data_IF_580164649854
#
_entry.id   IF_580164649854
#
_cell.length_a   1.000
_cell.length_b   1.000
_cell.length_c   1.000
_cell.angle_alpha   90.00
_cell.angle_beta   90.00
_cell.angle_gamma   90.00
#
_symmetry.space_group_name_H-M   'P 1'
#
loop_
_entity.id
_entity.type
_entity.pdbx_description
1 polymer ?
#
# COMPACT_ATOMS: atom_id res chain seq x y z
N UNK A 1 -15.35 -14.63 -1.93
CA UNK A 1 -16.82 -14.39 -1.81
C UNK A 1 -16.99 -12.89 -1.70
N UNK A 2 -18.03 -12.87 -2.50
CA UNK A 2 -18.56 -11.36 -2.55
C UNK A 2 -19.61 -10.95 -1.83
N UNK A 3 -19.63 -10.54 -0.24
CA UNK A 3 -20.71 -9.91 0.23
C UNK A 3 -21.56 -9.41 -0.17
N UNK A 4 -22.61 -9.95 -0.83
CA UNK A 4 -23.62 -8.88 -1.53
C UNK A 4 -24.56 -7.77 -0.71
N UNK A 5 -24.77 -7.03 -1.87
CA UNK A 5 -25.63 -5.58 -1.47
C UNK A 5 -26.35 -5.54 -0.13
N UNK A 6 -27.24 -6.59 0.50
CA UNK A 6 -28.13 -6.29 0.93
C UNK A 6 -27.43 -6.86 2.46
N UNK A 7 -26.26 -7.15 2.46
CA UNK A 7 -25.24 -7.45 3.87
C UNK A 7 -24.12 -6.41 3.75
N UNK A 8 -24.01 -5.12 3.24
CA UNK A 8 -23.16 -4.63 3.24
C UNK A 8 -23.88 -2.63 3.54
N UNK A 9 -23.25 -1.85 4.30
CA UNK A 9 -23.60 -0.44 4.68
C UNK A 9 -22.67 -0.02 4.72
N UNK A 10 -22.58 1.59 3.85
CA UNK A 10 -22.24 2.41 3.45
C UNK A 10 -21.89 3.68 4.45
N UNK A 11 -20.84 4.06 5.32
CA UNK A 11 -20.78 5.19 6.27
C UNK A 11 -19.51 5.82 5.79
N UNK A 12 -19.34 7.27 5.48
CA UNK A 12 -18.63 7.98 5.71
C UNK A 12 -17.91 8.39 7.44
N UNK A 13 -17.71 7.12 7.50
CA UNK A 13 -17.14 6.78 9.12
C UNK A 13 -15.93 8.00 9.11
N UNK A 14 -14.53 8.12 8.28
CA UNK A 14 -13.47 9.07 8.83
C UNK A 14 -14.17 10.63 8.93
N UNK A 15 -15.04 11.52 8.17
CA UNK A 15 -15.36 12.29 7.95
C UNK A 15 -16.06 13.18 8.70
N UNK A 16 -16.92 12.00 9.39
CA UNK A 16 -17.79 12.36 10.46
C UNK A 16 -16.95 12.15 11.99
N UNK A 17 -16.14 11.00 11.80
CA UNK A 17 -15.17 11.46 13.26
C UNK A 17 -14.26 12.54 12.64
N UNK A 18 -13.57 12.58 12.13
CA UNK A 18 -12.90 13.67 11.87
C UNK A 18 -13.23 15.30 12.52
N UNK A 19 -14.93 15.11 11.91
CA UNK A 19 -16.24 16.67 12.31
C UNK A 19 -15.97 16.72 13.72
N UNK A 20 -16.41 15.67 14.44
CA UNK A 20 -16.40 15.09 15.58
C UNK A 20 -15.80 15.71 16.77
N UNK A 21 -14.20 14.92 16.77
CA UNK A 21 -13.12 14.42 17.01
C UNK A 21 -12.01 15.45 16.55
N UNK A 22 -11.99 16.45 15.51
CA UNK A 22 -10.50 16.60 14.93
C UNK A 22 -9.67 15.73 14.71
N UNK A 23 -9.77 14.69 14.39
CA UNK A 23 -8.91 13.44 14.21
C UNK A 23 -9.78 12.42 13.61
N UNK A 24 -8.75 11.66 13.09
CA UNK A 24 -8.81 10.41 12.03
C UNK A 24 -9.09 8.89 12.93
N UNK A 25 -7.82 9.11 14.03
CA UNK A 25 -7.63 7.77 14.51
C UNK A 25 -8.83 6.77 15.46
N UNK A 26 -9.45 7.82 15.73
CA UNK A 26 -10.87 6.75 16.17
C UNK A 26 -11.89 6.31 15.34
N UNK A 27 -12.18 6.21 13.79
CA UNK A 27 -12.55 6.05 13.09
C UNK A 27 -12.75 4.42 13.04
N UNK A 28 -11.91 3.73 13.45
CA UNK A 28 -12.01 1.84 13.63
C UNK A 28 -13.08 1.95 14.48
N UNK A 29 -13.16 2.52 16.04
CA UNK A 29 -14.01 2.51 16.94
C UNK A 29 -15.15 3.00 16.70
N UNK A 30 -15.04 3.83 16.01
CA UNK A 30 -16.47 4.59 15.50
C UNK A 30 -17.08 3.44 14.65
N UNK A 31 -16.20 2.78 13.98
CA UNK A 31 -16.94 1.47 12.72
C UNK A 31 -17.07 0.63 13.42
N UNK A 32 -16.75 0.19 14.92
CA UNK A 32 -16.58 -0.71 15.96
C UNK A 32 -18.23 -0.47 16.38
N UNK A 33 -18.69 0.49 16.90
CA UNK A 33 -20.13 1.17 17.81
C UNK A 33 -20.97 0.93 16.66
N UNK A 34 -20.93 1.47 15.24
CA UNK A 34 -22.06 0.64 14.04
C UNK A 34 -21.88 -0.99 14.07
N UNK A 35 -21.22 -1.15 13.85
CA UNK A 35 -21.27 -2.26 13.88
C UNK A 35 -21.79 -3.10 15.15
N UNK A 36 -21.70 -2.39 16.26
CA UNK A 36 -22.53 -3.22 17.32
C UNK A 36 -23.94 -2.86 17.37
N UNK A 37 -24.23 -1.70 16.97
CA UNK A 37 -25.32 -1.42 16.92
C UNK A 37 -26.26 -1.74 15.92
N UNK A 38 -25.43 -2.68 14.95
CA UNK A 38 -25.98 -3.40 13.66
C UNK A 38 -25.92 -4.85 14.48
N UNK A 39 -25.75 -5.03 15.33
CA UNK A 39 -25.53 -6.43 15.69
C UNK A 39 -24.67 -7.33 14.95
N UNK A 40 -23.82 -7.00 14.88
CA UNK A 40 -22.38 -7.68 14.40
C UNK A 40 -21.74 -7.76 15.08
N UNK A 41 -21.71 -7.51 16.47
CA UNK A 41 -20.70 -8.02 17.25
C UNK A 41 -21.15 -8.67 18.52
N UNK A 42 -20.96 -10.30 18.81
CA UNK A 42 -21.70 -10.56 19.66
C UNK A 42 -20.80 -10.70 21.15
N UNK A 43 -20.62 -9.53 21.61
CA UNK A 43 -20.27 -9.55 22.89
C UNK A 43 -21.01 -8.11 23.57
N UNK A 44 -20.86 -8.31 24.65
CA UNK A 44 -21.58 -6.82 25.30
C UNK A 44 -20.99 -5.36 25.02
N UNK A 45 -21.58 -4.26 25.00
CA UNK A 45 -21.48 -2.65 24.75
C UNK A 45 -20.44 -2.75 25.95
N UNK A 46 -20.53 -3.16 27.19
CA UNK A 46 -20.05 -2.90 28.77
C UNK A 46 -18.18 -3.41 28.14
N UNK A 47 -18.63 -4.57 27.83
CA UNK A 47 -17.34 -5.48 27.69
C UNK A 47 -16.15 -4.62 26.26
N UNK A 48 -16.65 -3.89 25.65
CA UNK A 48 -16.20 -3.26 24.35
C UNK A 48 -15.58 -2.04 25.42
N UNK A 49 -16.52 -1.18 26.48
CA UNK A 49 -16.14 0.15 26.69
C UNK A 49 -14.89 -0.05 27.72
N UNK A 50 -15.31 -1.44 28.31
CA UNK A 50 -14.01 -1.78 29.69
C UNK A 50 -12.71 -2.39 28.76
N UNK A 51 -12.52 -2.86 27.97
CA UNK A 51 -11.44 -2.70 26.76
C UNK A 51 -10.99 -1.93 26.40
N UNK A 52 -11.70 -0.56 25.81
CA UNK A 52 -11.60 0.28 25.27
C UNK A 52 -10.51 1.36 26.64
N UNK A 53 -11.30 1.06 27.64
CA UNK A 53 -10.70 2.06 28.66
C UNK A 53 -9.37 1.32 29.51
N UNK A 54 -8.67 -0.15 29.53
CA UNK A 54 -7.85 -0.90 29.82
C UNK A 54 -6.90 -0.74 29.02
N UNK A 55 -7.03 -0.28 27.68
CA UNK A 55 -5.88 -0.56 26.51
C UNK A 55 -5.44 0.93 26.40
N UNK A 56 -5.59 1.66 27.29
CA UNK A 56 -5.96 3.22 27.11
C UNK A 56 -4.28 3.74 26.40
N UNK A 57 -4.41 4.36 25.06
CA UNK A 57 -4.01 6.17 24.57
C UNK A 57 -5.36 6.51 24.27
N UNK A 58 -5.63 7.35 25.04
CA UNK A 58 -7.02 8.47 23.72
C UNK A 58 -8.28 7.89 24.80
N UNK A 59 -8.37 6.85 25.76
CA UNK A 59 -9.85 6.44 26.14
C UNK A 59 -10.80 6.93 25.61
N UNK A 60 -11.14 8.28 26.17
CA UNK A 60 -12.24 9.46 26.47
C UNK A 60 -12.66 9.47 25.21
N UNK A 61 -11.22 10.01 23.79
CA UNK A 61 -11.83 10.14 22.23
C UNK A 61 -12.32 8.46 21.60
N UNK A 62 -11.88 7.46 22.42
CA UNK A 62 -12.37 6.17 21.80
C UNK A 62 -13.93 5.93 22.76
N UNK A 63 -13.68 5.91 23.69
CA UNK A 63 -15.41 5.62 23.66
C UNK A 63 -16.47 6.69 23.72
N UNK A 64 -16.12 7.80 23.34
CA UNK A 64 -16.94 9.24 22.46
C UNK A 64 -17.10 8.89 21.05
N UNK A 65 -15.73 8.06 20.33
CA UNK A 65 -16.07 7.13 19.22
C UNK A 65 -17.31 5.93 18.91
N UNK A 66 -16.59 5.03 19.78
CA UNK A 66 -17.98 4.09 20.10
C UNK A 66 -18.97 4.16 20.08
N UNK A 67 -19.63 5.48 21.19
CA UNK A 67 -20.88 5.67 21.31
C UNK A 67 -21.59 6.89 20.36
N UNK A 68 -21.04 7.17 19.54
CA UNK A 68 -21.09 8.34 18.32
C UNK A 68 -21.44 7.55 16.99
N UNK A 69 -20.46 6.42 17.00
CA UNK A 69 -20.69 5.20 16.21
C UNK A 69 -22.01 4.37 15.97
N UNK A 70 -22.44 4.12 17.51
CA UNK A 70 -23.95 3.19 18.04
C UNK A 70 -25.03 4.44 17.59
N UNK A 71 -24.95 5.52 17.38
CA UNK A 71 -25.59 6.75 17.49
C UNK A 71 -25.89 7.12 16.52
N UNK A 72 -25.16 6.74 15.46
CA UNK A 72 -24.90 7.31 13.64
C UNK A 72 -25.82 6.42 13.01
N UNK A 73 -26.01 5.04 13.63
CA UNK A 73 -27.16 3.75 13.26
C UNK A 73 -28.80 4.12 13.54
N UNK A 74 -29.12 5.08 14.73
CA UNK A 74 -30.16 5.72 15.19
C UNK A 74 -30.62 7.21 14.93
N UNK A 75 -30.03 7.85 14.76
CA UNK A 75 -30.18 8.93 14.13
C UNK A 75 -30.07 8.56 12.15
N UNK A 76 -30.17 7.93 11.55
CA UNK A 76 -29.71 7.97 10.88
C UNK A 76 -28.49 8.99 9.35
N UNK A 77 -27.47 9.06 10.06
CA UNK A 77 -26.64 10.02 9.86
C UNK A 77 -26.37 9.80 8.45
N UNK A 78 -26.40 10.61 7.45
CA UNK A 78 -26.10 10.41 5.96
C UNK A 78 -25.01 9.46 5.97
N UNK A 79 -26.13 8.36 5.09
CA UNK A 79 -26.02 7.49 4.60
C UNK A 79 -24.78 7.57 3.15
N UNK A 80 -23.76 7.31 3.26
CA UNK A 80 -23.07 7.76 1.45
C UNK A 80 -24.19 6.63 0.82
N UNK A 81 -25.57 6.71 -0.07
CA UNK A 81 -25.96 6.04 -0.81
C UNK A 81 -25.09 5.66 -2.09
N UNK A 82 -25.08 4.51 -1.88
CA UNK A 82 -24.62 3.63 -2.80
C UNK A 82 -23.52 4.08 -4.00
N UNK A 83 -22.25 4.83 -3.38
CA UNK A 83 -21.14 5.57 -4.22
C UNK A 83 -20.96 3.96 -5.10
N UNK A 84 -21.19 3.69 -5.91
CA UNK A 84 -20.63 3.08 -6.60
C UNK A 84 -18.76 3.11 -6.50
N UNK A 85 -18.11 2.23 -6.40
CA UNK A 85 -16.36 2.39 -6.16
C UNK A 85 -15.55 3.65 -7.42
N UNK A 86 -16.52 4.30 -8.00
CA UNK A 86 -15.69 5.50 -9.08
C UNK A 86 -15.82 6.87 -8.92
N UNK A 87 -16.61 7.20 -8.09
CA UNK A 87 -16.89 8.57 -7.36
C UNK A 87 -16.70 9.10 -6.24
N UNK A 88 -15.41 9.38 -5.79
CA UNK A 88 -15.03 10.34 -4.85
C UNK A 88 -15.35 11.47 -5.77
N UNK A 89 -16.03 12.90 -5.36
CA UNK A 89 -16.46 14.29 -6.04
C UNK A 89 -15.09 14.99 -6.18
N UNK A 90 -14.80 14.93 -7.43
CA UNK A 90 -13.82 15.30 -7.95
C UNK A 90 -12.32 14.44 -8.61
N UNK A 91 -12.59 13.42 -8.57
CA UNK A 91 -11.63 12.16 -9.75
C UNK A 91 -11.95 12.17 -11.12
N UNK A 92 -11.48 13.35 -11.72
CA UNK A 92 -11.90 13.06 -13.34
C UNK A 92 -11.06 11.48 -13.41
N UNK A 93 -10.95 11.08 -14.35
CA UNK A 93 -10.77 9.61 -14.99
C UNK A 93 -9.87 9.64 -15.47
N UNK A 94 -8.94 9.70 -14.00
CA UNK A 94 -7.02 9.98 -14.48
C UNK A 94 -6.61 9.05 -15.50
N UNK A 95 -5.99 10.08 -16.70
CA UNK A 95 -5.86 8.98 -18.20
C UNK A 95 -4.50 8.02 -17.82
N UNK A 96 -4.06 7.24 -18.60
CA UNK A 96 -2.86 6.24 -18.46
C UNK A 96 -2.07 7.15 -18.45
N UNK A 97 -2.05 7.59 -19.43
CA UNK A 97 -0.45 9.10 -19.15
C UNK A 97 -0.73 9.71 -17.98
N UNK A 98 -1.57 10.61 -17.77
CA UNK A 98 -1.78 10.59 -16.46
C UNK A 98 -1.12 9.95 -15.27
N UNK A 99 -1.66 9.55 -15.13
CA UNK A 99 -1.33 8.41 -14.16
C UNK A 99 0.69 7.68 -14.30
N UNK A 100 1.05 7.82 -15.61
CA UNK A 100 2.46 8.15 -15.70
C UNK A 100 3.23 9.07 -15.04
N UNK A 101 2.76 10.02 -15.93
CA UNK A 101 3.32 11.52 -15.74
C UNK A 101 3.79 11.42 -14.16
N UNK A 102 2.42 11.46 -13.42
CA UNK A 102 2.41 11.74 -11.94
C UNK A 102 3.08 10.53 -11.03
N UNK A 103 3.09 9.45 -11.45
CA UNK A 103 4.28 8.59 -10.97
C UNK A 103 5.95 9.06 -11.31
N UNK A 104 5.99 9.36 -12.45
CA UNK A 104 7.59 9.90 -12.77
C UNK A 104 7.91 11.03 -11.62
N UNK A 105 7.09 12.25 -12.39
CA UNK A 105 6.94 13.16 -11.00
C UNK A 105 7.11 13.16 -9.34
N UNK A 106 6.65 11.94 -9.54
CA UNK A 106 7.24 11.27 -7.73
C UNK A 106 8.45 10.30 -7.62
N UNK A 107 8.59 9.81 -8.87
CA UNK A 107 9.43 8.74 -8.34
C UNK A 107 11.14 10.13 -8.73
N UNK A 108 11.16 11.18 -9.57
CA UNK A 108 12.34 11.70 -9.43
C UNK A 108 11.99 12.91 -8.36
N UNK A 109 11.07 13.30 -7.26
CA UNK A 109 11.12 13.62 -5.87
C UNK A 109 11.85 12.60 -5.08
N UNK A 110 11.47 10.83 -5.36
CA UNK A 110 12.13 10.23 -4.61
C UNK A 110 12.96 9.75 -4.48
N UNK A 111 13.72 9.50 -5.68
CA UNK A 111 14.96 9.43 -5.89
C UNK A 111 15.87 10.48 -7.13
N UNK A 112 15.78 10.35 -8.21
CA UNK A 112 16.35 11.22 -8.93
C UNK A 112 15.40 11.21 -10.78
N UNK A 113 15.83 11.57 -11.42
CA UNK A 113 15.45 11.65 -13.15
C UNK A 113 15.40 10.24 -13.28
N UNK A 114 16.68 9.89 -13.62
CA UNK A 114 17.03 8.46 -14.30
C UNK A 114 16.35 7.40 -13.76
N UNK A 115 15.88 7.19 -12.27
CA UNK A 115 14.96 6.92 -11.48
C UNK A 115 13.78 6.50 -11.98
N UNK A 116 12.94 7.46 -12.16
CA UNK A 116 12.24 7.52 -12.95
C UNK A 116 12.11 7.88 -14.54
N UNK A 117 12.69 8.00 -15.10
CA UNK A 117 12.82 7.02 -16.78
C UNK A 117 13.25 5.99 -16.84
N UNK A 118 14.15 5.25 -15.87
CA UNK A 118 14.07 3.18 -15.74
C UNK A 118 12.50 3.32 -15.65
N UNK A 119 11.34 3.76 -14.44
CA UNK A 119 10.28 3.47 -14.84
C UNK A 119 9.28 3.85 -15.87
N UNK A 120 9.22 4.81 -16.45
CA UNK A 120 8.64 5.49 -17.66
C UNK A 120 9.34 4.36 -18.85
N UNK A 121 10.16 3.95 -18.94
CA UNK A 121 11.39 3.07 -20.18
C UNK A 121 9.78 1.80 -20.17
N UNK A 122 10.23 0.93 -18.96
CA UNK A 122 9.55 0.02 -18.94
C UNK A 122 7.83 -0.17 -18.80
N UNK A 123 7.27 1.27 -18.62
CA UNK A 123 5.74 1.07 -18.86
C UNK A 123 5.94 1.45 -19.99
N UNK A 124 6.49 2.36 -21.31
CA UNK A 124 5.98 2.56 -22.43
C UNK A 124 6.58 1.30 -23.37
N UNK A 125 6.97 0.99 -23.24
CA UNK A 125 7.71 -0.82 -23.75
C UNK A 125 6.77 -1.61 -23.77
N UNK A 126 5.79 -1.75 -22.16
CA UNK A 126 5.23 -2.89 -22.25
C UNK A 126 3.77 -1.67 -23.30
N UNK A 127 3.30 -0.82 -22.82
CA UNK A 127 1.77 0.00 -23.38
C UNK A 127 2.27 -0.54 -25.06
N UNK A 128 3.77 -0.03 -25.73
CA UNK A 128 4.05 -0.42 -27.20
C UNK A 128 3.88 -1.64 -27.47
N UNK A 129 3.99 -3.01 -26.57
CA UNK A 129 4.17 -4.28 -27.12
C UNK A 129 2.09 -4.65 -26.69
N UNK A 130 1.34 -3.70 -25.94
CA UNK A 130 0.30 -4.03 -25.61
C UNK A 130 -0.83 -3.35 -26.58
N UNK A 131 -0.65 -2.18 -27.64
CA UNK A 131 -1.08 -1.61 -28.65
C UNK A 131 -1.92 -2.47 -29.81
N UNK A 132 -0.91 -3.45 -30.15
CA UNK A 132 -1.59 -4.23 -30.94
C UNK A 132 -2.46 -5.40 -30.11
N UNK A 133 -3.10 -5.47 -28.89
CA UNK A 133 -3.81 -6.10 -28.36
C UNK A 133 -5.40 -5.72 -27.83
N UNK A 134 -5.64 -4.00 -28.17
CA UNK A 134 -6.61 -3.03 -28.29
C UNK A 134 -6.67 -2.73 -26.98
N UNK A 135 -6.09 -2.82 -25.81
CA UNK A 135 -5.91 -3.42 -24.09
C UNK A 135 -5.22 -2.31 -23.73
N UNK A 136 -5.21 -1.93 -22.71
CA UNK A 136 -4.79 -1.33 -21.56
C UNK A 136 -4.10 -2.21 -20.13
N UNK A 137 -4.22 -3.53 -19.90
CA UNK A 137 -4.63 -4.01 -19.02
C UNK A 137 -3.20 -4.14 -18.18
N UNK A 138 -2.72 -4.80 -18.89
CA UNK A 138 -1.05 -5.25 -18.81
C UNK A 138 -0.51 -3.76 -18.43
N UNK A 139 -0.19 -2.80 -19.15
CA UNK A 139 0.23 -1.74 -19.04
C UNK A 139 -0.24 -1.15 -17.55
N UNK A 140 -1.63 -0.81 -17.43
CA UNK A 140 -1.95 -0.62 -16.37
C UNK A 140 -1.47 -1.08 -15.00
N UNK A 141 -1.18 -2.51 -15.33
CA UNK A 141 -1.00 -3.88 -13.90
C UNK A 141 1.01 -2.75 -13.84
N UNK A 142 1.29 -3.06 -14.89
CA UNK A 142 2.87 -2.54 -14.78
C UNK A 142 3.09 -1.36 -13.99
N UNK A 143 2.38 -0.57 -14.77
CA UNK A 143 2.42 0.87 -14.13
C UNK A 143 2.16 1.19 -12.78
N UNK A 144 1.00 0.69 -12.08
CA UNK A 144 0.68 0.28 -10.82
C UNK A 144 1.76 -0.45 -9.89
N UNK A 145 2.14 -1.56 -10.35
CA UNK A 145 2.91 -2.71 -9.23
C UNK A 145 4.52 -2.27 -9.21
N UNK A 146 4.93 -1.62 -10.59
CA UNK A 146 6.45 -1.50 -11.15
C UNK A 146 6.82 -0.08 -10.03
N UNK A 147 5.81 0.73 -9.92
CA UNK A 147 5.74 1.96 -8.94
C UNK A 147 5.99 1.52 -7.72
N UNK A 148 4.79 0.84 -7.05
CA UNK A 148 5.15 0.39 -5.81
C UNK A 148 6.02 -0.31 -5.36
N UNK A 149 6.71 -1.05 -5.87
CA UNK A 149 8.12 -1.58 -6.07
C UNK A 149 9.41 -0.75 -5.75
N UNK A 150 9.35 0.25 -7.03
CA UNK A 150 10.14 1.34 -6.84
C UNK A 150 9.92 2.41 -5.93
N UNK A 151 9.10 2.76 -5.39
CA UNK A 151 8.66 3.73 -4.38
C UNK A 151 8.25 2.86 -2.89
N UNK A 152 9.21 1.74 -2.62
CA UNK A 152 8.78 1.50 -0.91
C UNK A 152 9.26 2.30 -0.38
N UNK A 153 8.77 2.95 0.77
CA UNK A 153 9.44 3.72 2.23
C UNK A 153 9.98 2.99 2.64
N UNK A 154 11.42 3.84 2.66
CA UNK A 154 12.54 4.04 3.41
C UNK A 154 12.76 4.91 3.97
N UNK A 155 13.92 4.77 4.89
CA UNK A 155 14.49 5.62 6.30
C UNK A 155 14.42 6.70 5.44
N UNK A 156 15.62 6.89 4.25
CA UNK A 156 15.40 8.35 3.35
C UNK A 156 14.01 9.32 3.28
N UNK A 157 13.16 8.16 2.27
CA UNK A 157 11.20 8.70 2.03
C UNK A 157 11.10 9.21 2.74
N UNK A 158 10.90 7.95 4.21
CA UNK A 158 10.10 8.89 5.82
C UNK A 158 10.91 10.01 6.31
N UNK A 159 12.05 9.96 5.81
CA UNK A 159 12.96 11.79 6.18
C UNK A 159 12.37 13.02 5.53
N UNK A 160 11.88 12.06 3.59
CA UNK A 160 11.70 13.64 2.85
C UNK A 160 10.32 14.12 3.62
N UNK A 161 9.34 12.92 3.49
CA UNK A 161 7.74 12.97 4.21
C UNK A 161 7.60 13.73 4.91
N UNK A 162 8.20 13.71 6.30
CA UNK A 162 8.77 14.54 7.59
C UNK A 162 9.31 15.85 7.35
N UNK A 163 9.79 15.86 6.34
CA UNK A 163 10.44 17.10 5.92
C UNK A 163 10.16 18.19 4.98
N UNK A 164 8.77 17.93 5.01
CA UNK A 164 8.00 18.74 3.37
C UNK A 164 6.99 20.05 4.04
N UNK A 165 6.75 20.79 3.28
CA UNK A 165 5.83 21.82 4.18
C UNK A 165 4.36 21.56 4.11
N UNK A 166 3.80 20.85 3.58
CA UNK A 166 2.76 19.96 4.16
C UNK A 166 2.71 19.45 4.74
N UNK A 167 3.55 18.54 5.25
CA UNK A 167 3.56 17.48 6.87
C UNK A 167 3.43 19.17 7.89
N UNK A 168 4.30 19.72 7.87
CA UNK A 168 4.15 21.04 8.64
C UNK A 168 2.70 21.50 8.92
N UNK A 169 2.51 22.06 8.09
CA UNK A 169 1.02 22.71 8.01
C UNK A 169 -0.14 21.58 7.74
N UNK A 170 -0.43 20.61 7.75
CA UNK A 170 -1.29 19.05 8.59
C UNK A 170 -0.73 19.35 10.05
N UNK A 171 -0.16 19.42 10.35
CA UNK A 171 0.11 18.94 11.81
C UNK A 171 -0.30 21.11 12.73
N UNK A 172 0.27 21.57 12.27
CA UNK A 172 0.07 23.06 12.67
C UNK A 172 -1.61 23.54 12.35
N UNK A 173 -2.52 22.39 11.67
CA UNK A 173 -4.04 22.37 11.26
C UNK A 173 -3.94 21.70 12.30
N UNK A 174 -3.51 20.41 12.68
CA UNK A 174 -4.65 19.79 13.47
C UNK A 174 -4.58 19.40 14.85
N UNK A 175 -3.48 20.57 15.28
CA UNK A 175 -2.98 20.91 16.96
C UNK A 175 -2.71 22.20 17.53
N UNK A 176 -3.73 22.75 18.08
CA UNK A 176 -3.56 24.20 18.60
C UNK A 176 -2.64 24.45 19.91
N UNK A 177 -2.12 25.99 20.14
CA UNK A 177 -1.05 25.94 21.02
C UNK A 177 0.21 25.57 21.21
N UNK A 178 0.98 25.72 22.09
CA UNK A 178 2.54 25.38 21.90
C UNK A 178 2.55 23.25 22.18
N UNK A 179 2.67 22.81 20.88
CA UNK A 179 2.93 21.16 20.84
C UNK A 179 4.53 21.28 20.21
N UNK A 180 4.69 19.78 20.91
CA UNK A 180 6.49 19.39 21.01
C UNK A 180 6.09 17.71 20.54
N UNK A 181 6.51 17.62 19.63
CA UNK A 181 6.38 16.35 18.66
C UNK A 181 7.46 15.33 19.18
N UNK A 182 7.72 13.97 19.17
CA UNK A 182 8.35 12.52 20.01
C UNK A 182 7.61 11.81 18.72
N UNK A 183 8.70 10.98 18.09
CA UNK A 183 9.06 10.16 17.42
C UNK A 183 8.89 8.92 18.34
N UNK A 184 8.29 7.59 17.91
CA UNK A 184 8.89 6.71 18.23
C UNK A 184 9.01 5.73 17.28
N UNK A 185 10.64 5.78 17.23
CA UNK A 185 11.15 4.38 16.31
C UNK A 185 12.19 3.42 16.46
N UNK A 186 11.69 2.16 15.70
CA UNK A 186 12.79 1.14 16.00
C UNK A 186 13.38 1.63 14.95
N UNK A 187 15.03 2.27 14.40
CA UNK A 187 16.16 2.57 13.35
C UNK A 187 16.84 0.95 13.68
N UNK A 188 16.59 0.36 12.28
CA UNK A 188 17.56 -1.02 12.31
C UNK A 188 18.44 -1.08 12.38
N UNK A 189 19.39 -0.12 13.12
CA UNK A 189 20.52 -0.40 13.25
C UNK A 189 20.89 0.05 14.33
N UNK A 190 20.47 0.49 15.08
CA UNK A 190 20.67 0.79 16.59
C UNK A 190 19.62 0.65 17.33
N UNK A 191 18.23 0.33 16.93
CA UNK A 191 17.04 -0.65 17.70
C UNK A 191 17.85 -1.72 18.85
N UNK A 192 17.38 -1.48 20.13
CA UNK A 192 17.81 -2.87 20.96
C UNK A 192 16.81 -3.40 20.68
N UNK A 193 16.87 -4.47 20.41
CA UNK A 193 16.21 -6.16 20.51
C UNK A 193 15.82 -6.71 21.55
N UNK A 194 14.31 -6.88 21.52
CA UNK A 194 13.15 -7.17 22.63
C UNK A 194 14.16 -9.30 23.00
N UNK A 195 14.35 -9.04 24.40
CA UNK A 195 14.96 -10.66 25.18
C UNK A 195 14.15 -11.95 24.38
N UNK A 196 12.66 -11.50 24.74
CA UNK A 196 11.48 -12.36 24.56
C UNK A 196 11.28 -12.50 22.87
N UNK A 197 10.28 -11.38 22.49
CA UNK A 197 9.95 -11.59 21.21
C UNK A 197 10.99 -11.40 19.83
N UNK A 198 12.58 -11.11 20.27
CA UNK A 198 13.54 -11.17 19.01
C UNK A 198 13.51 -9.88 18.12
N UNK A 199 12.48 -8.99 18.55
CA UNK A 199 12.19 -7.80 17.43
C UNK A 199 12.82 -6.32 18.20
N UNK A 200 12.76 -5.59 17.17
CA UNK A 200 13.42 -4.18 17.36
C UNK A 200 12.43 -3.54 18.25
N UNK A 201 12.81 -2.80 19.65
CA UNK A 201 12.24 -2.36 20.40
C UNK A 201 12.25 -0.41 19.87
N UNK A 202 11.04 -0.05 20.65
CA UNK A 202 10.53 1.41 19.53
C UNK A 202 11.52 2.04 20.74
N UNK A 203 11.90 2.99 20.34
CA UNK A 203 12.93 4.15 21.41
C UNK A 203 12.41 5.52 20.86
N UNK A 204 12.09 6.12 22.18
CA UNK A 204 11.41 8.14 21.76
C UNK A 204 12.69 8.64 21.36
N UNK A 205 12.69 9.44 20.39
CA UNK A 205 13.36 10.81 19.88
C UNK A 205 12.58 11.62 20.36
N UNK A 206 13.14 12.87 20.71
CA UNK A 206 12.49 14.15 21.12
C UNK A 206 12.54 14.96 19.65
N UNK A 207 11.85 16.25 19.27
CA UNK A 207 11.77 17.55 18.46
C UNK A 207 13.21 17.26 17.85
N UNK A 208 14.57 17.32 18.11
CA UNK A 208 15.61 17.13 17.62
C UNK A 208 16.01 16.39 16.33
N UNK A 209 14.85 15.22 16.54
CA UNK A 209 15.38 13.89 15.57
C UNK A 209 14.79 14.57 13.94
N UNK A 210 14.29 15.82 13.73
CA UNK A 210 14.02 16.50 12.51
C UNK A 210 15.00 17.23 12.31
N UNK A 211 15.87 17.24 12.66
CA UNK A 211 17.52 17.97 12.22
C UNK A 211 17.92 16.64 11.70
N UNK A 212 17.70 15.63 11.87
CA UNK A 212 18.07 13.95 11.89
C UNK A 212 17.25 13.71 10.23
N UNK A 213 16.06 13.87 10.29
CA UNK A 213 15.10 13.79 8.93
C UNK A 213 15.80 14.81 7.97
N UNK A 214 15.69 15.85 8.05
CA UNK A 214 16.31 17.04 7.76
C UNK A 214 18.06 16.66 6.69
N UNK A 215 18.50 16.00 7.60
CA UNK A 215 19.93 15.13 6.96
C UNK A 215 20.01 14.34 5.72
N UNK A 216 19.01 12.98 6.52
CA UNK A 216 18.97 11.98 5.65
C UNK A 216 18.30 11.83 4.23
N UNK A 217 17.24 13.30 4.18
CA UNK A 217 16.62 13.42 3.04
C UNK A 217 17.57 13.90 2.21
N UNK A 218 18.69 14.30 2.19
CA UNK A 218 19.81 15.13 1.46
C UNK A 218 20.79 13.74 1.24
N UNK A 219 20.72 12.32 1.72
CA UNK A 219 21.28 11.87 1.73
C UNK A 219 20.43 10.49 0.76
N UNK A 220 19.29 10.57 0.08
CA UNK A 220 19.11 9.81 -0.64
C UNK A 220 19.63 9.38 -1.73
N UNK A 221 20.46 9.96 -2.82
CA UNK A 221 21.47 9.17 -3.11
C UNK A 221 22.47 8.28 -2.89
N UNK A 222 22.08 8.40 -1.68
CA UNK A 222 22.93 6.84 -1.46
C UNK A 222 22.46 5.29 -1.10
N UNK A 223 21.03 5.69 -1.32
CA UNK A 223 19.89 4.66 -1.88
C UNK A 223 20.77 3.60 -2.96
N UNK A 224 20.81 2.64 -2.15
CA UNK A 224 21.07 0.89 -2.71
C UNK A 224 22.67 1.44 -3.75
N UNK A 225 23.16 2.15 -3.14
CA UNK A 225 24.87 2.05 -3.46
C UNK A 225 25.69 1.14 -2.47
N UNK A 226 26.50 1.27 -2.23
CA UNK A 226 27.38 0.30 -1.35
C UNK A 226 27.49 0.80 -0.25
N UNK A 227 27.77 2.46 -0.10
CA UNK A 227 27.45 2.88 0.63
C UNK A 227 26.77 3.14 1.52
N UNK A 228 25.15 2.69 1.28
CA UNK A 228 24.27 2.48 1.92
C UNK A 228 23.98 1.95 3.45
N UNK A 229 24.20 2.77 4.07
CA UNK A 229 23.75 2.03 5.82
C UNK A 229 22.64 0.76 5.61
N UNK A 230 21.96 2.03 5.39
CA UNK A 230 20.68 0.87 5.73
C UNK A 230 20.08 -0.20 4.12
N UNK A 231 21.31 -0.25 3.24
CA UNK A 231 20.90 -1.43 2.11
C UNK A 231 20.93 -2.68 2.36
N UNK A 232 21.92 -3.20 3.78
CA UNK A 232 22.09 -4.25 4.17
C UNK A 232 21.22 -5.21 5.10
N UNK A 233 19.97 -3.99 5.39
CA UNK A 233 18.95 -5.10 6.19
C UNK A 233 18.37 -6.08 5.32
N UNK A 234 17.67 -6.79 5.79
CA UNK A 234 16.42 -7.98 4.78
C UNK A 234 16.06 -7.24 4.20
N UNK A 235 15.24 -6.09 5.00
CA UNK A 235 14.13 -5.21 4.18
C UNK A 235 14.62 -5.00 3.05
N UNK A 236 15.48 -4.06 2.65
CA UNK A 236 16.00 -3.37 2.06
C UNK A 236 16.31 -4.44 0.80
N UNK A 237 17.31 -5.69 0.92
CA UNK A 237 17.77 -6.70 0.40
C UNK A 237 16.20 -7.11 -0.47
N UNK A 238 15.18 -7.03 0.31
CA UNK A 238 14.41 -8.08 -0.07
C UNK A 238 13.59 -6.92 -1.45
N UNK A 239 13.86 -5.66 -1.03
CA UNK A 239 12.89 -4.49 -1.91
C UNK A 239 13.63 -4.70 -3.09
N UNK A 240 15.05 -4.73 -3.25
CA UNK A 240 15.72 -4.35 -4.30
C UNK A 240 16.05 -5.59 -4.98
N UNK A 241 15.78 -7.02 -4.57
CA UNK A 241 15.39 -8.00 -5.06
C UNK A 241 14.22 -8.48 -6.29
N UNK A 242 12.79 -7.59 -5.30
CA UNK A 242 11.52 -8.02 -5.79
C UNK A 242 11.84 -6.84 -6.95
N UNK A 243 12.15 -5.53 -6.90
CA UNK A 243 12.59 -4.99 -8.38
C UNK A 243 13.27 -5.61 -9.26
N UNK A 244 14.22 -6.26 -9.33
CA UNK A 244 15.05 -6.81 -10.14
C UNK A 244 14.32 -8.29 -10.85
N UNK A 245 13.34 -8.78 -9.72
CA UNK A 245 12.85 -9.84 -9.88
C UNK A 245 11.80 -9.83 -11.03
N UNK A 246 10.89 -8.46 -10.42
CA UNK A 246 9.83 -7.43 -11.36
C UNK A 246 10.28 -7.44 -12.73
N UNK A 247 11.26 -6.72 -13.16
CA UNK A 247 11.63 -6.28 -14.20
C UNK A 247 11.91 -7.54 -15.37
N UNK A 248 12.56 -8.75 -14.84
CA UNK A 248 12.76 -9.87 -15.44
C UNK A 248 11.52 -10.46 -15.82
N UNK A 249 10.51 -10.42 -15.04
CA UNK A 249 9.09 -11.14 -14.91
C UNK A 249 8.11 -10.51 -16.33
N UNK A 250 8.93 -9.19 -16.21
CA UNK A 250 7.77 -8.82 -17.43
C UNK A 250 8.94 -8.96 -18.81
N UNK A 251 9.98 -8.80 -19.02
CA UNK A 251 10.58 -9.28 -19.42
C UNK A 251 10.67 -11.12 -20.10
N UNK A 252 10.43 -11.90 -19.18
CA UNK A 252 9.54 -12.87 -19.26
C UNK A 252 8.48 -12.95 -20.22
N UNK A 253 7.23 -12.07 -19.58
CA UNK A 253 6.20 -12.10 -20.04
C UNK A 253 5.59 -11.70 -21.86
N UNK A 254 6.93 -10.50 -22.10
CA UNK A 254 6.03 -9.32 -23.19
C UNK A 254 6.20 -10.16 -23.83
N UNK A 255 7.22 -11.14 -24.54
CA UNK A 255 7.51 -12.21 -26.12
C UNK A 255 5.93 -12.99 -26.18
N UNK A 256 5.49 -13.26 -24.86
CA UNK A 256 3.84 -14.48 -25.23
C UNK A 256 2.71 -13.35 -24.78
N UNK A 257 2.51 -11.93 -24.96
CA UNK A 257 1.67 -11.42 -25.06
C UNK A 257 0.90 -11.51 -26.26
N UNK A 258 -0.38 -12.13 -26.18
CA UNK A 258 -1.54 -11.99 -27.01
C UNK A 258 -2.94 -11.94 -26.29
N UNK A 259 -3.45 -11.51 -27.45
CA UNK A 259 -4.89 -11.40 -26.90
C UNK A 259 -5.98 -12.21 -26.21
N UNK A 260 -5.38 -13.50 -25.91
CA UNK A 260 -5.88 -14.77 -25.30
C UNK A 260 -5.53 -14.47 -24.23
N UNK A 261 -4.11 -14.23 -24.05
CA UNK A 261 -3.30 -14.16 -22.49
C UNK A 261 -3.21 -12.71 -21.86
N UNK A 262 -3.77 -11.70 -22.28
CA UNK A 262 -3.45 -10.28 -21.62
C UNK A 262 -4.47 -10.42 -20.22
N UNK A 263 -5.70 -11.26 -19.86
CA UNK A 263 -6.16 -11.05 -18.71
C UNK A 263 -5.00 -12.24 -17.93
N UNK A 264 -5.04 -12.83 -18.21
CA UNK A 264 -3.81 -13.99 -17.48
C UNK A 264 -2.30 -13.15 -17.03
N UNK A 265 -1.80 -12.34 -18.27
CA UNK A 265 -0.47 -11.70 -17.88
C UNK A 265 -0.52 -10.89 -16.88
N UNK A 266 -1.58 -9.80 -17.31
CA UNK A 266 -2.23 -8.98 -15.96
C UNK A 266 -2.45 -9.05 -14.77
N UNK A 267 -2.56 -10.22 -14.80
CA UNK A 267 -3.12 -10.81 -13.30
C UNK A 267 -1.76 -11.28 -12.36
N UNK A 268 -0.61 -11.88 -13.32
CA UNK A 268 0.48 -12.17 -12.59
C UNK A 268 0.76 -11.18 -12.35
N UNK A 269 1.12 -10.62 -13.23
CA UNK A 269 1.97 -8.85 -12.96
C UNK A 269 1.00 -7.90 -11.35
N UNK A 270 -0.07 -8.25 -10.94
CA UNK A 270 -0.41 -7.76 -10.54
C UNK A 270 -0.50 -8.13 -8.75
N UNK A 271 -0.15 -9.59 -9.00
CA UNK A 271 0.28 -10.21 -7.65
C UNK A 271 1.57 -9.31 -6.90
N UNK A 272 2.12 -8.46 -6.74
CA UNK A 272 2.81 -7.56 -6.35
C UNK A 272 2.07 -6.74 -5.11
N UNK A 273 0.82 -6.16 -5.30
CA UNK A 273 0.03 -5.96 -4.36
C UNK A 273 -0.23 -6.46 -3.43
N UNK A 274 0.10 -8.21 -3.59
CA UNK A 274 -0.06 -8.71 -2.27
C UNK A 274 1.07 -8.50 -1.11
N UNK A 275 1.96 -8.12 -1.64
CA UNK A 275 2.92 -8.07 -0.72
C UNK A 275 2.96 -6.61 -0.03
N UNK A 276 2.31 -7.11 1.41
CA UNK A 276 1.68 -5.75 2.22
C UNK A 276 2.52 -6.37 3.77
N UNK A 277 2.16 -5.06 4.71
CA UNK A 277 3.31 -5.02 6.05
C UNK A 277 4.70 -4.88 5.48
N UNK A 278 5.18 -5.01 7.21
CA UNK A 278 6.62 -4.82 7.20
C UNK A 278 7.27 -5.94 8.04
N UNK A 279 8.66 -5.84 7.93
CA UNK A 279 9.49 -6.89 8.02
C UNK A 279 9.12 -7.93 7.54
N UNK A 280 9.09 -9.06 9.17
CA UNK A 280 8.93 -10.41 8.78
C UNK A 280 7.70 -10.69 8.18
N UNK A 281 6.35 -10.07 8.60
CA UNK A 281 5.27 -10.18 7.49
C UNK A 281 5.14 -9.93 6.14
N UNK A 282 5.72 -8.54 5.56
CA UNK A 282 6.15 -8.24 4.30
C UNK A 282 6.86 -9.74 4.16
N UNK A 283 7.69 -10.27 4.07
CA UNK A 283 8.81 -11.16 3.75
C UNK A 283 8.03 -12.90 3.62
N UNK A 284 7.23 -12.89 4.58
CA UNK A 284 6.43 -13.88 4.55
C UNK A 284 5.45 -14.04 3.33
N UNK A 285 4.53 -12.99 3.06
CA UNK A 285 3.58 -12.54 1.95
C UNK A 285 4.52 -12.28 0.39
N UNK A 286 5.89 -11.75 0.62
CA UNK A 286 6.42 -11.88 -0.77
C UNK A 286 7.17 -13.26 -0.88
N UNK A 287 6.62 -14.49 -0.47
CA UNK A 287 7.30 -16.03 -0.42
C UNK A 287 5.61 -16.75 -1.22
N UNK A 288 4.77 -16.04 -0.16
CA UNK A 288 3.82 -16.12 -0.88
C UNK A 288 2.85 -16.06 -2.22
N UNK A 289 3.43 -14.91 -2.34
CA UNK A 289 3.27 -14.12 -3.68
C UNK A 289 4.29 -14.90 -4.42
N UNK A 290 5.28 -15.07 -4.26
CA UNK A 290 6.49 -16.06 -5.14
C UNK A 290 5.97 -17.19 -5.78
N UNK A 291 5.34 -18.09 -4.56
CA UNK A 291 4.51 -19.27 -4.35
C UNK A 291 3.29 -19.61 -5.87
N UNK A 292 2.60 -18.30 -5.34
CA UNK A 292 1.54 -18.20 -6.51
C UNK A 292 2.07 -17.63 -8.12
N UNK A 293 2.68 -16.64 -8.16
CA UNK A 293 3.10 -16.56 -9.56
C UNK A 293 3.82 -17.64 -10.11
N UNK A 294 4.88 -18.41 -9.73
CA UNK A 294 5.29 -19.64 -10.17
C UNK A 294 4.27 -20.96 -10.48
N UNK A 295 3.21 -21.18 -9.85
CA UNK A 295 1.52 -21.21 -9.88
C UNK A 295 1.17 -21.20 -11.24
N UNK A 296 1.01 -19.59 -10.67
CA UNK A 296 0.04 -19.60 -12.56
C UNK A 296 1.15 -19.12 -13.74
N UNK A 297 2.47 -18.99 -13.72
CA UNK A 297 3.16 -18.98 -14.86
C UNK A 297 3.37 -20.80 -15.33
N UNK A 298 3.26 -21.17 -14.39
CA UNK A 298 3.50 -22.81 -14.77
C UNK A 298 1.72 -22.87 -15.61
N UNK A 299 1.01 -22.67 -15.48
CA UNK A 299 -0.38 -22.51 -16.18
C UNK A 299 -0.02 -22.08 -17.39
N UNK A 300 0.40 -20.76 -17.37
CA UNK A 300 0.11 -20.14 -18.63
C UNK A 300 1.24 -20.43 -19.66
N UNK A 301 2.10 -20.92 -19.30
CA UNK A 301 3.54 -21.97 -20.25
C UNK A 301 2.62 -23.46 -20.84
N UNK A 302 1.98 -24.18 -19.68
CA UNK A 302 1.39 -25.08 -20.44
C UNK A 302 0.36 -25.26 -21.14
N UNK A 303 -0.25 -23.78 -21.15
CA UNK A 303 -1.57 -23.52 -22.15
C UNK A 303 -0.53 -23.58 -23.42
N UNK A 304 1.16 -23.09 -24.15
CA UNK A 304 1.43 -23.08 -25.13
C UNK A 304 2.23 -24.80 -25.86
N UNK A 305 1.99 -25.80 -24.87
CA UNK A 305 2.81 -27.16 -24.82
C UNK A 305 1.48 -28.06 -25.34
N UNK A 306 0.36 -27.38 -25.04
CA UNK A 306 -1.30 -27.98 -25.45
C UNK A 306 -1.22 -27.81 -27.02
N UNK A 307 -0.56 -26.70 -27.53
CA UNK A 307 -1.19 -26.12 -29.04
C UNK A 307 0.03 -26.83 -29.48
N UNK A 308 1.11 -27.05 -29.44
CA UNK A 308 1.95 -27.53 -30.20
C UNK A 308 1.82 -29.79 -30.66
N UNK A 309 1.10 -30.01 -29.95
CA UNK A 309 0.95 -31.26 -30.09
C UNK A 309 -0.05 -31.77 -31.51
N UNK A 310 -0.18 -31.36 -32.89
CA UNK A 310 -0.88 -31.37 -33.75
C UNK A 310 0.66 -31.63 -35.20
N UNK A 311 0.79 -33.66 -34.55
CA UNK A 311 1.62 -33.71 -36.12
C UNK A 311 0.74 -35.28 -36.15
N UNK A 312 -0.19 -35.38 -36.59
CA UNK A 312 -0.24 -37.29 -37.42
C UNK A 312 0.94 -37.14 -38.43
N UNK A 313 0.75 -38.25 -38.23
CA UNK A 313 1.74 -38.79 -39.65
C UNK A 313 0.18 -40.13 -40.02
N UNK A 314 -0.08 -39.55 -41.34
CA UNK A 314 -0.94 -40.08 -42.11
C UNK A 314 -0.81 -41.45 -42.55
N UNK A 315 -1.98 -42.36 -43.01
CA UNK A 315 -1.97 -43.20 -43.23
C UNK A 315 -0.65 -43.91 -44.57
N UNK A 316 -0.36 -45.39 -43.70
CA UNK A 316 0.46 -46.31 -44.66
C UNK A 316 0.35 -47.51 -43.97
#
# INVERSE_FOLDING_TARGET
ESVGVEKTSFIDATRIVEESLGETMATNIFLAGYAYQMRLIPISGEAILEAIHLNGTNAEANQFAFNLGRMAVEKKLPRTENQDQSSLPGAEAVTLDELIEHRKNYLTLYQSRQYADRYESLVRRVLTAEKAMASNKVTEAVARCYFKLLAYKDEYEVARLYNTDEFRESIDAQFQGNFSMEFNLAPPLIAPTDKHTRRPKKVRFGPWFFMVFRLLAKFKFLRGCMFDPFGYTADRKLEQELIVNYERLVDELMPRLNAGKVSAIAEILLLPEKIRGFGYVKANNAKMVAAEQQRLLSILLKDDTSLVTLVSPEAA
#
